data_IF_052805163664
#
_entry.id   IF_052805163664
#
_cell.length_a   1.000
_cell.length_b   1.000
_cell.length_c   1.000
_cell.angle_alpha   90.00
_cell.angle_beta   90.00
_cell.angle_gamma   90.00
#
_symmetry.space_group_name_H-M   'P 1'
#
loop_
_entity.id
_entity.type
_entity.pdbx_description
1 polymer ?
#
# COMPACT_ATOMS: atom_id res chain seq x y z
N UNK A 1 -2.21 7.54 35.12
CA UNK A 1 -3.44 8.21 34.78
C UNK A 1 -2.94 8.83 34.02
N UNK A 2 -3.56 9.41 32.85
CA UNK A 2 -3.20 10.76 32.02
C UNK A 2 -4.01 11.84 32.62
N UNK A 3 -3.26 12.96 32.59
CA UNK A 3 -3.75 14.27 32.84
C UNK A 3 -3.88 14.92 32.02
N UNK A 4 -5.11 15.44 31.86
CA UNK A 4 -5.86 15.94 30.78
C UNK A 4 -5.22 17.59 30.83
N UNK A 5 -4.31 17.89 30.16
CA UNK A 5 -3.27 19.79 29.78
C UNK A 5 -3.84 20.32 28.50
N UNK A 6 -4.64 21.55 28.92
CA UNK A 6 -5.08 21.92 27.52
C UNK A 6 -3.50 22.32 26.83
N UNK A 7 -4.34 22.40 25.43
CA UNK A 7 -2.99 22.81 24.18
C UNK A 7 -2.56 23.71 24.20
N UNK A 8 -4.05 24.67 24.37
CA UNK A 8 -3.53 26.28 23.99
C UNK A 8 -3.50 27.13 25.47
N UNK A 9 -2.73 27.32 26.13
CA UNK A 9 -3.31 27.95 27.20
C UNK A 9 -3.73 29.58 27.05
N UNK A 10 -3.45 30.45 26.09
CA UNK A 10 -3.90 31.72 25.71
C UNK A 10 -3.34 31.84 24.42
N UNK A 11 -4.38 31.71 23.77
CA UNK A 11 -4.93 32.38 22.49
C UNK A 11 -4.71 33.87 22.17
N UNK A 12 -3.62 34.49 21.27
CA UNK A 12 -4.29 35.89 21.00
C UNK A 12 -4.41 36.35 19.39
N UNK A 13 -4.37 36.52 18.94
CA UNK A 13 -4.36 37.59 17.43
C UNK A 13 -4.89 38.54 16.98
N UNK A 14 -3.67 39.16 16.48
CA UNK A 14 -4.22 40.30 15.56
C UNK A 14 -4.16 40.33 13.97
N UNK A 15 -4.29 41.13 13.57
CA UNK A 15 -4.99 41.85 11.90
C UNK A 15 -3.96 40.38 11.48
N UNK A 16 -2.71 40.43 11.50
CA UNK A 16 -1.85 39.48 10.55
C UNK A 16 -1.54 38.07 11.05
N UNK A 17 -1.51 37.80 12.44
CA UNK A 17 -0.92 36.80 13.11
C UNK A 17 -2.03 36.13 13.90
N UNK A 18 -1.50 35.07 14.13
CA UNK A 18 -1.93 33.95 15.42
C UNK A 18 -0.95 33.79 16.54
N UNK A 19 -1.35 34.16 17.49
CA UNK A 19 -0.01 33.84 18.66
C UNK A 19 -0.91 32.93 19.72
N UNK A 20 -0.10 31.63 20.36
CA UNK A 20 -0.45 30.66 21.09
C UNK A 20 0.09 30.45 22.17
N UNK A 21 0.15 30.42 23.53
CA UNK A 21 1.02 30.04 24.58
C UNK A 21 0.44 29.09 24.93
N UNK A 22 1.45 27.97 24.54
CA UNK A 22 1.27 26.48 24.98
C UNK A 22 1.94 25.88 26.54
N UNK A 23 1.50 24.74 27.04
CA UNK A 23 2.36 24.69 28.46
C UNK A 23 3.60 23.56 27.79
N UNK A 24 5.22 24.26 28.55
CA UNK A 24 6.64 23.75 28.06
C UNK A 24 6.43 22.13 28.02
N UNK A 25 5.69 21.79 29.12
CA UNK A 25 5.71 20.17 28.43
C UNK A 25 4.82 19.75 27.19
N UNK A 26 3.64 20.48 26.68
CA UNK A 26 3.00 20.27 25.60
C UNK A 26 4.33 20.32 24.32
N UNK A 27 4.96 21.72 24.55
CA UNK A 27 5.93 22.24 23.96
C UNK A 27 6.91 21.10 23.40
N UNK A 28 7.80 20.44 24.51
CA UNK A 28 8.66 19.60 24.66
C UNK A 28 8.33 18.23 24.01
N UNK A 29 6.98 17.78 24.06
CA UNK A 29 6.72 16.84 22.90
C UNK A 29 6.13 17.13 21.27
N UNK A 30 5.92 18.38 21.27
CA UNK A 30 6.20 18.81 19.82
C UNK A 30 7.24 19.23 18.92
N UNK A 31 8.40 19.44 19.82
CA UNK A 31 9.64 19.78 19.64
C UNK A 31 10.41 18.03 19.49
N UNK A 32 9.80 16.81 19.85
CA UNK A 32 9.98 15.38 19.27
C UNK A 32 9.80 15.04 17.97
N UNK A 33 9.21 16.26 17.36
CA UNK A 33 8.84 15.85 15.94
C UNK A 33 9.99 15.74 15.07
N UNK A 34 11.04 15.41 15.55
CA UNK A 34 12.16 15.53 14.82
C UNK A 34 11.99 14.59 13.55
N UNK A 35 11.93 13.61 14.23
CA UNK A 35 11.21 12.72 12.98
C UNK A 35 10.15 12.37 12.09
N UNK A 36 9.35 13.60 12.73
CA UNK A 36 8.26 13.88 11.39
C UNK A 36 8.50 15.04 10.36
N UNK A 37 9.76 15.94 10.28
CA UNK A 37 10.31 16.99 9.80
C UNK A 37 10.41 16.72 8.71
N UNK A 38 10.19 15.83 7.88
CA UNK A 38 10.00 14.81 6.44
C UNK A 38 8.87 14.71 5.94
N UNK A 39 8.03 15.28 6.76
CA UNK A 39 6.63 15.74 6.19
C UNK A 39 6.13 16.72 6.03
N UNK A 40 5.60 16.97 4.42
CA UNK A 40 5.50 17.99 3.86
C UNK A 40 5.00 18.88 4.34
N UNK A 41 4.94 20.41 4.90
CA UNK A 41 4.28 21.06 5.24
C UNK A 41 3.17 21.53 4.85
N UNK A 42 2.68 21.65 3.60
CA UNK A 42 1.54 21.67 2.69
C UNK A 42 0.89 20.46 2.37
N UNK A 43 0.89 19.42 3.15
CA UNK A 43 0.44 18.05 3.22
C UNK A 43 -1.29 18.33 4.21
N UNK A 44 -0.78 18.95 5.03
CA UNK A 44 -2.44 19.18 5.97
C UNK A 44 -3.04 20.16 4.91
N UNK A 45 -3.08 20.96 3.85
CA UNK A 45 -3.81 21.54 3.22
C UNK A 45 -3.89 20.64 1.85
N UNK A 46 -3.31 20.16 1.22
CA UNK A 46 -4.00 19.12 0.31
C UNK A 46 -4.49 18.10 0.38
N UNK A 47 -4.41 17.58 1.81
CA UNK A 47 -5.13 15.84 1.68
C UNK A 47 -6.82 16.16 1.96
N UNK A 48 -7.29 15.01 1.43
CA UNK A 48 -8.37 14.70 1.30
C UNK A 48 -9.23 14.73 2.78
N UNK A 49 -8.60 14.37 3.59
CA UNK A 49 -9.34 14.03 4.67
C UNK A 49 -7.98 14.01 6.47
N UNK A 50 -8.25 14.40 7.25
CA UNK A 50 -7.60 14.57 8.57
C UNK A 50 -7.06 13.40 9.26
N UNK A 51 -7.34 11.98 8.64
CA UNK A 51 -7.09 11.01 8.97
C UNK A 51 -5.57 10.45 8.04
N UNK A 52 -5.10 11.35 6.93
CA UNK A 52 -4.21 11.19 6.39
C UNK A 52 -2.83 11.51 7.19
N UNK A 53 -3.06 12.88 7.35
CA UNK A 53 -1.63 12.77 8.59
C UNK A 53 -1.73 12.18 10.02
N UNK A 54 -2.86 11.87 10.17
CA UNK A 54 -2.70 10.83 11.81
C UNK A 54 -2.05 9.69 11.67
N UNK A 55 -2.71 8.93 10.31
CA UNK A 55 -2.26 7.62 9.57
C UNK A 55 -0.69 7.60 9.54
N UNK A 56 -0.34 9.12 8.99
CA UNK A 56 1.26 9.39 8.33
C UNK A 56 1.97 9.93 9.98
N UNK A 57 1.58 10.03 10.83
CA UNK A 57 2.33 10.15 12.11
C UNK A 57 2.51 9.08 12.41
N UNK A 58 1.78 7.99 12.46
CA UNK A 58 1.78 6.74 12.90
C UNK A 58 2.31 6.06 12.05
N UNK A 59 2.51 5.82 11.08
CA UNK A 59 3.33 4.70 10.30
C UNK A 59 4.93 5.14 10.20
N UNK A 60 5.11 6.30 10.12
CA UNK A 60 6.73 7.03 10.01
C UNK A 60 7.22 6.41 11.67
N UNK A 61 6.65 6.11 12.27
CA UNK A 61 7.27 5.45 13.46
C UNK A 61 7.87 4.39 13.24
N UNK A 62 7.76 3.23 11.88
CA UNK A 62 8.16 1.83 11.26
C UNK A 62 8.79 2.19 10.33
N UNK A 63 9.16 3.57 9.56
CA UNK A 63 10.31 3.55 8.35
C UNK A 63 11.34 3.29 8.60
N UNK A 64 11.92 3.10 9.93
CA UNK A 64 13.46 2.39 10.14
C UNK A 64 13.55 1.03 9.84
N UNK A 65 12.19 0.22 9.59
CA UNK A 65 11.90 -1.32 9.94
C UNK A 65 11.50 -1.60 8.30
N UNK A 66 11.08 -0.59 7.74
CA UNK A 66 10.44 -0.77 6.09
C UNK A 66 8.89 -1.12 6.12
N UNK A 67 8.61 -1.21 7.27
CA UNK A 67 7.20 -1.76 7.49
C UNK A 67 6.48 -2.27 8.84
N UNK A 68 5.30 -2.46 9.08
CA UNK A 68 4.56 -3.32 10.19
C UNK A 68 3.55 -4.30 9.94
N UNK A 69 3.77 -5.35 11.01
CA UNK A 69 2.31 -6.38 10.86
C UNK A 69 1.39 -5.80 12.21
N UNK A 70 0.38 -5.68 11.77
CA UNK A 70 -0.66 -5.39 13.21
C UNK A 70 -1.46 -6.17 12.76
N UNK A 71 -2.50 -6.65 13.62
CA UNK A 71 -3.53 -6.95 13.91
C UNK A 71 -4.80 -5.60 13.76
N UNK A 72 -5.85 -6.29 12.70
CA UNK A 72 -6.79 -4.90 12.55
C UNK A 72 -7.32 -4.35 14.10
N UNK A 73 -7.78 -5.08 15.03
CA UNK A 73 -8.36 -4.03 16.33
C UNK A 73 -7.16 -3.88 17.32
N UNK A 74 -5.74 -4.21 16.90
CA UNK A 74 -5.00 -3.23 17.48
C UNK A 74 -4.51 -1.96 16.65
N UNK A 75 -4.70 -2.10 15.46
CA UNK A 75 -4.14 -1.08 14.78
C UNK A 75 -5.34 0.10 14.67
N UNK A 76 -6.41 -0.20 14.87
CA UNK A 76 -7.86 0.88 14.88
C UNK A 76 -7.29 1.22 16.49
N UNK A 77 -6.85 0.92 17.39
CA UNK A 77 -6.88 1.51 18.53
C UNK A 77 -5.56 1.92 18.65
N UNK A 78 -4.43 2.11 17.99
CA UNK A 78 -3.43 2.84 17.91
C UNK A 78 -3.31 4.13 17.31
N UNK A 79 -3.93 4.00 16.36
CA UNK A 79 -5.16 4.87 15.23
C UNK A 79 -5.93 5.68 16.14
N UNK A 80 -6.29 5.67 17.40
CA UNK A 80 -7.76 6.15 18.28
C UNK A 80 -9.01 5.92 17.21
N UNK A 81 -9.19 4.99 16.91
CA UNK A 81 -10.36 4.83 16.00
C UNK A 81 -11.43 3.52 16.35
N UNK A 82 -12.35 4.14 17.53
CA UNK A 82 -13.80 3.03 17.53
C UNK A 82 -13.50 2.11 16.67
N UNK A 83 -13.95 0.32 17.64
CA UNK A 83 -13.83 -0.76 17.16
C UNK A 83 -14.77 -0.77 16.20
N UNK A 84 -15.96 -0.33 16.58
CA UNK A 84 -17.23 -0.14 15.78
C UNK A 84 -17.78 1.01 14.78
N UNK A 85 -16.21 1.65 14.46
CA UNK A 85 -16.56 3.06 13.36
C UNK A 85 -16.66 2.00 12.23
N UNK A 86 -15.85 0.92 11.35
CA UNK A 86 -16.13 0.42 10.58
C UNK A 86 -16.54 -0.74 10.85
N UNK A 87 -17.27 -1.11 9.92
CA UNK A 87 -18.04 -2.77 9.82
C UNK A 87 -17.30 -3.65 9.10
N UNK A 88 -16.11 -3.93 9.86
CA UNK A 88 -14.88 -4.70 9.59
C UNK A 88 -14.07 -4.00 8.56
N UNK A 89 -13.15 -4.87 8.40
CA UNK A 89 -11.53 -4.66 7.72
C UNK A 89 -11.83 -3.92 6.23
N UNK A 90 -12.94 -4.90 5.27
CA UNK A 90 -13.23 -4.38 3.99
C UNK A 90 -13.53 -2.67 4.05
N UNK A 91 -14.15 -2.30 4.88
CA UNK A 91 -15.35 -1.22 4.87
C UNK A 91 -13.90 -0.23 5.40
N UNK A 92 -12.81 -0.68 6.44
CA UNK A 92 -11.98 0.05 6.44
C UNK A 92 -10.56 0.77 5.98
N UNK A 93 -10.53 -0.54 4.54
CA UNK A 93 -9.60 -0.61 3.40
C UNK A 93 -10.50 0.17 2.50
N UNK A 94 -11.37 0.61 1.99
CA UNK A 94 -12.52 1.30 1.17
C UNK A 94 -12.43 3.07 1.89
N UNK A 95 -12.73 3.22 2.74
CA UNK A 95 -13.24 4.49 3.42
C UNK A 95 -11.71 4.82 3.85
N UNK A 96 -11.44 4.38 4.14
CA UNK A 96 -9.84 4.49 5.26
C UNK A 96 -8.53 4.69 4.79
N UNK A 97 -8.14 3.15 4.15
CA UNK A 97 -6.46 2.80 3.56
C UNK A 97 -6.57 3.57 2.37
N UNK A 98 -7.56 3.60 1.70
CA UNK A 98 -7.35 3.93 0.03
C UNK A 98 -7.44 5.00 0.09
N UNK A 99 -8.57 6.66 0.39
CA UNK A 99 -7.90 7.90 0.68
C UNK A 99 -6.97 7.76 1.02
N UNK A 100 -6.28 7.55 2.69
CA UNK A 100 -5.18 7.78 2.84
C UNK A 100 -3.52 7.38 1.94
N UNK A 101 -3.58 6.09 1.41
CA UNK A 101 -2.89 6.20 0.39
C UNK A 101 -3.10 7.18 -0.96
N UNK A 102 -3.59 7.19 -1.32
CA UNK A 102 -4.08 8.05 -2.66
C UNK A 102 -3.92 9.53 -2.13
N UNK A 103 -3.88 9.82 -0.77
CA UNK A 103 -3.52 11.17 -0.51
C UNK A 103 -1.94 11.56 -0.16
N UNK A 104 -1.50 10.32 0.19
CA UNK A 104 0.06 10.27 0.44
C UNK A 104 0.83 10.10 -1.12
N UNK A 105 0.44 8.82 -1.68
CA UNK A 105 0.99 8.93 -2.79
C UNK A 105 1.23 9.88 -3.79
N UNK A 106 0.15 11.56 -3.67
CA UNK A 106 0.23 12.11 -4.56
C UNK A 106 1.09 13.52 -4.00
N UNK A 107 1.06 13.58 -2.41
CA UNK A 107 1.39 14.94 -1.37
C UNK A 107 2.26 15.12 -0.81
N UNK A 108 2.89 13.69 -0.35
CA UNK A 108 3.69 12.89 0.72
C UNK A 108 5.26 12.80 0.07
N UNK A 109 6.40 12.41 0.30
CA UNK A 109 7.71 11.81 0.09
C UNK A 109 7.48 10.44 0.75
N UNK A 110 6.47 10.20 1.39
CA UNK A 110 6.36 8.52 2.01
C UNK A 110 4.97 8.00 1.77
N UNK A 111 4.91 7.16 1.11
CA UNK A 111 3.77 6.06 0.97
C UNK A 111 4.07 5.01 1.52
N UNK A 112 2.49 3.88 1.26
CA UNK A 112 2.29 2.71 1.34
C UNK A 112 1.77 1.84 0.74
N UNK A 113 1.79 0.70 1.01
CA UNK A 113 1.58 -0.13 0.68
C UNK A 113 0.95 -1.52 1.66
N UNK A 114 -0.14 -2.16 1.53
CA UNK A 114 -0.93 -3.17 2.19
C UNK A 114 -1.38 -4.02 1.85
N UNK A 115 -1.09 -4.92 2.63
CA UNK A 115 -2.55 -6.82 2.37
C UNK A 115 -2.74 -6.93 3.81
N UNK A 116 -3.65 -7.94 3.60
CA UNK A 116 -4.49 -8.01 4.84
C UNK A 116 -4.43 -9.73 4.89
N UNK A 117 -4.00 -10.63 5.79
CA UNK A 117 -3.94 -11.63 5.57
C UNK A 117 -4.48 -12.50 7.54
N UNK A 118 -4.84 -13.10 7.88
CA UNK A 118 -5.51 -14.20 9.37
C UNK A 118 -5.46 -13.23 10.01
N UNK A 119 -6.84 -12.28 10.00
CA UNK A 119 -6.27 -11.18 10.87
C UNK A 119 -5.71 -9.82 10.96
N UNK A 120 -4.56 -9.87 9.86
CA UNK A 120 -3.24 -8.95 10.02
C UNK A 120 -3.40 -8.00 8.93
N UNK A 121 -2.75 -6.56 8.99
CA UNK A 121 -2.67 -5.89 7.82
C UNK A 121 -0.98 -5.84 7.89
N UNK A 122 -0.32 -6.10 6.97
CA UNK A 122 0.67 -5.94 6.59
C UNK A 122 1.30 -4.58 5.97
N UNK A 123 1.88 -3.80 6.26
CA UNK A 123 2.27 -2.32 5.68
C UNK A 123 3.72 -2.73 5.08
N UNK A 124 4.05 -2.04 4.26
CA UNK A 124 4.92 -1.64 3.64
C UNK A 124 5.10 -0.02 3.54
N UNK A 125 6.41 0.43 3.84
CA UNK A 125 6.54 1.64 3.78
C UNK A 125 7.66 1.71 2.45
N UNK A 126 7.14 3.17 1.61
CA UNK A 126 7.92 3.25 0.63
C UNK A 126 8.60 4.74 0.26
N UNK A 127 9.40 5.27 -0.22
CA UNK A 127 9.50 7.05 -0.81
C UNK A 127 8.70 6.76 -2.12
N UNK A 128 7.90 8.32 -2.10
CA UNK A 128 7.20 8.36 -3.68
C UNK A 128 8.35 8.79 -4.33
N UNK A 129 9.30 9.64 -3.91
CA UNK A 129 10.33 10.61 -4.95
C UNK A 129 11.00 9.96 -5.53
N UNK A 130 11.23 8.45 -5.22
CA UNK A 130 11.98 7.54 -6.10
C UNK A 130 10.98 7.01 -7.08
N UNK A 131 9.84 7.27 -7.67
CA UNK A 131 8.76 6.91 -8.33
C UNK A 131 9.19 7.81 -9.16
N UNK A 132 9.76 8.59 -9.56
CA UNK A 132 10.39 9.76 -11.03
C UNK A 132 11.78 9.70 -10.83
N UNK A 133 12.43 8.15 -11.91
CA UNK A 133 13.50 8.31 -12.25
C UNK A 133 14.61 7.50 -11.92
N UNK A 134 13.94 6.51 -11.21
CA UNK A 134 14.90 5.06 -11.19
C UNK A 134 14.14 3.59 -11.32
N UNK A 135 14.44 2.98 -12.22
CA UNK A 135 13.45 2.17 -13.18
C UNK A 135 13.63 1.08 -11.98
N UNK A 136 13.00 0.67 -10.68
CA UNK A 136 12.83 -0.75 -9.95
C UNK A 136 11.31 -0.02 -9.90
N UNK A 137 10.18 -0.18 -10.63
CA UNK A 137 8.47 -0.41 -10.31
C UNK A 137 8.60 -1.79 -9.21
N UNK A 138 8.71 -1.62 -8.29
CA UNK A 138 7.75 -2.50 -7.59
C UNK A 138 7.32 -3.07 -8.16
N UNK A 139 6.68 -4.91 -8.29
CA UNK A 139 5.39 -5.49 -9.17
C UNK A 139 4.49 -5.10 -8.41
N UNK A 140 3.26 -4.84 -9.14
CA UNK A 140 1.55 -4.57 -8.69
C UNK A 140 1.38 -6.62 -8.30
N UNK A 141 0.48 -6.30 -7.35
CA UNK A 141 0.22 -7.71 -7.46
C UNK A 141 -0.41 -8.46 -8.52
N UNK A 142 -0.88 -8.06 -9.66
CA UNK A 142 -1.16 -8.66 -10.66
C UNK A 142 0.42 -8.94 -11.35
N UNK A 143 1.42 -8.31 -11.26
CA UNK A 143 3.02 -8.40 -11.78
C UNK A 143 3.50 -9.91 -11.11
N UNK A 144 3.44 -10.18 -9.96
CA UNK A 144 3.90 -10.81 -8.59
C UNK A 144 2.98 -12.17 -8.48
N UNK A 145 1.63 -11.92 -9.42
CA UNK A 145 0.96 -12.79 -9.80
C UNK A 145 1.57 -13.67 -11.02
N UNK A 146 1.23 -12.67 -12.21
CA UNK A 146 2.28 -13.30 -13.11
C UNK A 146 3.47 -13.84 -12.72
N UNK A 147 4.49 -13.63 -12.43
CA UNK A 147 5.44 -14.55 -11.94
C UNK A 147 6.02 -14.99 -11.42
N UNK A 148 5.01 -16.07 -10.41
CA UNK A 148 4.55 -16.76 -9.23
C UNK A 148 3.76 -18.22 -10.52
N UNK A 149 2.97 -17.59 -11.28
CA UNK A 149 2.40 -17.92 -12.94
C UNK A 149 3.41 -18.76 -13.51
N UNK A 150 4.54 -17.55 -13.98
CA UNK A 150 5.42 -18.30 -15.16
C UNK A 150 6.83 -19.04 -14.36
N UNK A 151 7.31 -19.09 -13.37
CA UNK A 151 7.63 -19.99 -12.31
C UNK A 151 7.42 -21.20 -12.20
N UNK A 152 5.94 -21.64 -11.87
CA UNK A 152 5.45 -22.53 -12.23
C UNK A 152 4.51 -23.48 -13.36
N UNK A 153 4.47 -22.64 -13.97
CA UNK A 153 4.67 -23.28 -15.86
C UNK A 153 5.74 -23.55 -16.64
N UNK A 154 7.28 -22.42 -16.03
CA UNK A 154 8.22 -23.19 -16.59
C UNK A 154 8.77 -24.18 -15.64
N UNK A 155 8.55 -24.45 -14.40
CA UNK A 155 8.88 -25.75 -13.84
C UNK A 155 7.97 -26.76 -14.56
N UNK A 156 6.61 -26.75 -14.61
CA UNK A 156 5.77 -27.55 -14.54
C UNK A 156 5.71 -28.41 -16.27
N UNK A 157 5.31 -27.53 -16.91
CA UNK A 157 5.62 -27.79 -18.41
C UNK A 157 6.52 -27.04 -18.84
N UNK A 158 7.78 -27.08 -18.56
CA UNK A 158 9.16 -27.58 -19.00
C UNK A 158 9.09 -26.35 -20.35
N UNK A 159 8.82 -25.37 -19.70
CA UNK A 159 9.14 -23.89 -20.86
C UNK A 159 10.94 -23.44 -20.72
N UNK A 160 11.32 -23.51 -21.81
CA UNK A 160 12.48 -22.80 -22.57
C UNK A 160 12.20 -21.03 -21.81
N UNK A 161 13.23 -20.39 -21.84
CA UNK A 161 13.23 -18.72 -21.45
C UNK A 161 12.50 -18.34 -22.78
N UNK A 162 12.43 -18.48 -24.11
CA UNK A 162 12.05 -17.84 -25.21
C UNK A 162 10.07 -18.32 -25.07
N UNK A 163 9.76 -19.12 -24.68
CA UNK A 163 8.48 -19.44 -24.02
C UNK A 163 7.58 -18.91 -23.20
N UNK A 164 8.24 -19.01 -22.24
CA UNK A 164 8.35 -17.94 -20.79
C UNK A 164 8.02 -16.07 -21.21
N UNK A 165 8.88 -16.09 -22.19
CA UNK A 165 8.34 -14.47 -22.28
C UNK A 165 7.40 -14.11 -23.34
N UNK A 166 6.88 -14.99 -24.43
CA UNK A 166 5.65 -15.58 -25.18
C UNK A 166 4.52 -15.61 -23.39
N UNK A 167 4.58 -16.03 -22.74
CA UNK A 167 3.64 -16.66 -21.51
C UNK A 167 3.26 -15.27 -21.02
N UNK A 168 4.50 -14.50 -20.79
CA UNK A 168 4.41 -13.54 -19.90
C UNK A 168 4.08 -12.25 -21.22
N UNK A 169 4.11 -12.02 -22.05
CA UNK A 169 3.45 -11.19 -23.07
C UNK A 169 1.83 -11.37 -22.97
N UNK A 170 1.22 -12.33 -23.21
CA UNK A 170 -0.07 -13.03 -22.95
C UNK A 170 -0.81 -12.73 -21.61
N UNK A 171 0.05 -13.39 -20.55
CA UNK A 171 -0.59 -12.49 -19.72
C UNK A 171 -0.82 -11.10 -19.38
N UNK A 172 0.29 -9.92 -19.62
CA UNK A 172 0.33 -8.37 -19.78
C UNK A 172 -0.54 -8.16 -20.84
N UNK A 173 -1.23 -8.73 -21.81
CA UNK A 173 -2.05 -8.27 -22.68
C UNK A 173 -3.54 -8.51 -22.14
N UNK A 174 -3.70 -10.04 -21.67
CA UNK A 174 -4.93 -10.23 -21.54
C UNK A 174 -5.39 -9.94 -19.68
N UNK A 175 -3.85 -9.69 -18.67
CA UNK A 175 -4.71 -9.90 -17.19
C UNK A 175 -4.52 -10.94 -17.12
N UNK A 176 -3.73 -11.03 -15.77
CA UNK A 176 -4.06 -12.15 -14.86
C UNK A 176 -5.19 -13.10 -14.74
N UNK A 177 -5.70 -12.42 -14.15
CA UNK A 177 -7.39 -12.95 -13.95
C UNK A 177 -7.86 -14.02 -15.01
N UNK A 178 -8.39 -13.20 -16.10
CA UNK A 178 -8.23 -13.80 -17.37
C UNK A 178 -7.71 -14.19 -18.18
N UNK A 179 -6.99 -14.23 -18.80
CA UNK A 179 -5.63 -15.57 -18.96
C UNK A 179 -5.76 -16.85 -17.71
N UNK A 180 -5.47 -16.71 -16.66
CA UNK A 180 -5.46 -17.81 -16.00
C UNK A 180 -6.98 -19.20 -15.92
N UNK A 181 -8.18 -17.59 -16.08
CA UNK A 181 -9.35 -18.45 -16.16
C UNK A 181 -9.55 -19.23 -17.16
N UNK A 182 -9.10 -18.79 -18.60
CA UNK A 182 -8.92 -19.58 -20.05
C UNK A 182 -8.42 -20.94 -20.06
N UNK A 183 -6.96 -20.80 -19.13
CA UNK A 183 -6.00 -21.63 -19.05
C UNK A 183 -6.18 -23.01 -17.97
N UNK A 184 -6.79 -22.75 -16.71
CA UNK A 184 -6.91 -23.69 -15.81
C UNK A 184 -7.41 -25.16 -15.97
N UNK A 185 -6.87 -25.93 -15.99
CA UNK A 185 -7.96 -27.20 -16.65
C UNK A 185 -8.30 -27.78 -17.59
N UNK A 186 -7.83 -26.36 -18.66
CA UNK A 186 -7.85 -26.97 -20.06
C UNK A 186 -7.14 -27.21 -21.19
N UNK A 187 -6.13 -27.32 -20.97
CA UNK A 187 -4.70 -28.04 -21.23
C UNK A 187 -4.20 -29.21 -20.54
N UNK A 188 -4.25 -30.34 -21.53
CA UNK A 188 -3.92 -31.94 -21.23
C UNK A 188 -2.28 -31.75 -20.48
N UNK A 189 -2.56 -32.32 -19.16
CA UNK A 189 -0.98 -32.15 -18.20
C UNK A 189 -0.01 -32.55 -19.23
N UNK A 190 0.13 -33.48 -20.10
CA UNK A 190 1.57 -34.22 -20.25
C UNK A 190 2.17 -33.11 -21.47
N UNK A 191 1.44 -32.35 -21.85
CA UNK A 191 1.88 -31.29 -22.93
C UNK A 191 3.09 -30.35 -22.10
N UNK A 192 4.06 -30.13 -22.97
CA UNK A 192 5.42 -29.44 -22.28
C UNK A 192 5.67 -28.42 -23.72
N UNK A 193 6.49 -28.07 -23.19
CA UNK A 193 7.19 -26.52 -24.31
C UNK A 193 6.63 -26.12 -25.13
N UNK A 194 6.60 -26.27 -26.87
CA UNK A 194 6.17 -25.63 -27.15
C UNK A 194 5.10 -26.46 -27.89
N UNK A 195 4.73 -27.77 -27.22
CA UNK A 195 3.33 -28.69 -27.47
C UNK A 195 2.36 -27.93 -26.41
N UNK A 196 2.74 -27.33 -25.28
CA UNK A 196 1.73 -26.36 -24.38
C UNK A 196 1.55 -25.01 -25.13
N UNK A 197 2.42 -24.60 -25.78
CA UNK A 197 2.49 -23.23 -26.43
C UNK A 197 1.27 -23.18 -27.42
N UNK A 198 1.53 -24.31 -28.18
CA UNK A 198 0.50 -24.38 -29.32
C UNK A 198 -0.79 -24.82 -29.07
N UNK A 199 -0.75 -25.28 -27.57
CA UNK A 199 -2.39 -24.90 -26.93
C UNK A 199 -3.27 -23.96 -26.76
N UNK A 200 -2.11 -23.28 -25.83
CA UNK A 200 -2.65 -21.92 -25.10
C UNK A 200 -3.14 -21.38 -26.82
N UNK A 201 -2.51 -20.95 -28.07
CA UNK A 201 -2.92 -20.59 -28.74
C UNK A 201 -4.12 -20.59 -29.29
N UNK A 202 -4.23 -22.34 -29.83
CA UNK A 202 -5.93 -22.21 -30.05
C UNK A 202 -6.32 -22.68 -29.34
N UNK A 203 -6.61 -22.78 -27.49
CA UNK A 203 -7.87 -22.36 -26.72
C UNK A 203 -7.64 -20.40 -26.60
N UNK A 204 -7.19 -19.92 -27.18
CA UNK A 204 -7.30 -18.31 -27.46
C UNK A 204 -8.10 -17.96 -28.62
N UNK A 205 -8.22 -19.05 -29.66
CA UNK A 205 -8.06 -18.82 -30.74
C UNK A 205 -9.82 -19.21 -31.00
N UNK A 206 -10.19 -19.74 -30.44
CA UNK A 206 -11.66 -20.50 -29.92
C UNK A 206 -12.27 -19.16 -28.96
N UNK A 207 -12.09 -18.18 -28.53
CA UNK A 207 -12.60 -17.25 -27.70
C UNK A 207 -12.92 -16.41 -28.45
#
# INVERSE_FOLDING_TARGET
GYKAVPFILEPSWNKKNIFFKMDKAVMQHLLNMSQYYSIKKDLSFNTSTNNTLRFLMWIVKFNKLGGIVKDYTQLLKELFIPLNKYEGHYRFERDFLVRVKADLDNFNDISFNYSYKEGNYHFVIYNTQNAVGVDEKFPTLDQLQIERALKYLKKQRGLDDQQVRVMKKLYEVKGYKELSKHLKRKIEINLKGEGYIKAVFALLEQI
#
